data_IF_102201158823
#
_entry.id   IF_102201158823
#
_cell.length_a   1.000
_cell.length_b   1.000
_cell.length_c   1.000
_cell.angle_alpha   90.00
_cell.angle_beta   90.00
_cell.angle_gamma   90.00
#
_symmetry.space_group_name_H-M   'P 1'
#
loop_
_entity.id
_entity.type
_entity.pdbx_description
1 polymer ?
#
# COMPACT_ATOMS: atom_id res chain seq x y z
N UNK A 1 -13.43 -15.20 11.15
CA UNK A 1 -13.06 -14.91 9.50
C UNK A 1 -14.41 -14.81 8.74
N UNK A 2 -14.92 -13.99 7.72
CA UNK A 2 -15.72 -14.14 6.83
C UNK A 2 -15.79 -15.60 6.03
N UNK A 3 -17.03 -15.93 5.62
CA UNK A 3 -16.74 -17.60 4.78
C UNK A 3 -17.25 -16.96 3.57
N UNK A 4 -16.30 -16.89 2.74
CA UNK A 4 -16.84 -15.94 1.00
C UNK A 4 -17.02 -17.36 0.39
N UNK A 5 -17.04 -18.53 0.61
CA UNK A 5 -17.94 -19.41 -0.29
C UNK A 5 -19.32 -19.55 0.21
N UNK A 6 -19.83 -18.89 1.32
CA UNK A 6 -21.31 -18.36 0.97
C UNK A 6 -22.09 -17.34 -0.12
N UNK A 7 -22.44 -17.10 -0.54
CA UNK A 7 -22.95 -16.69 -1.95
C UNK A 7 -23.71 -15.50 -1.54
N UNK A 8 -24.17 -15.20 0.15
CA UNK A 8 -25.06 -14.21 0.25
C UNK A 8 -24.07 -13.41 1.28
N UNK A 9 -23.17 -13.64 1.71
CA UNK A 9 -22.27 -12.62 1.65
C UNK A 9 -21.63 -12.17 0.75
N UNK A 10 -20.75 -12.96 -0.23
CA UNK A 10 -20.42 -12.01 -1.42
C UNK A 10 -21.74 -11.29 -2.23
N UNK A 11 -22.62 -11.47 -1.79
CA UNK A 11 -23.76 -10.31 -2.31
C UNK A 11 -23.72 -9.46 -1.57
N UNK A 12 -23.63 -9.37 0.09
CA UNK A 12 -23.76 -8.33 0.73
C UNK A 12 -22.90 -7.19 0.64
N UNK A 13 -21.21 -7.81 0.33
CA UNK A 13 -20.22 -7.43 -0.13
C UNK A 13 -20.37 -6.47 -1.31
N UNK A 14 -20.69 -6.98 -2.24
CA UNK A 14 -21.23 -6.27 -3.41
C UNK A 14 -22.29 -5.56 -3.48
N UNK A 15 -23.11 -5.43 -2.57
CA UNK A 15 -23.84 -4.61 -2.05
C UNK A 15 -23.34 -2.90 -1.60
N UNK A 16 -22.49 -3.44 -0.47
CA UNK A 16 -21.72 -2.49 0.38
C UNK A 16 -21.04 -1.39 -0.73
N UNK A 17 -19.91 -2.40 -2.09
CA UNK A 17 -19.56 -1.76 -2.70
C UNK A 17 -19.80 -0.89 -3.13
N UNK A 18 -21.70 -1.29 -3.82
CA UNK A 18 -22.24 -0.23 -5.15
C UNK A 18 -22.19 0.85 -3.92
N UNK A 19 -22.78 0.43 -2.53
CA UNK A 19 -23.38 2.11 -2.15
C UNK A 19 -22.03 3.11 -1.95
N UNK A 20 -20.79 2.64 -1.79
CA UNK A 20 -19.60 3.64 -2.01
C UNK A 20 -19.68 4.16 -3.23
N UNK A 21 -19.54 3.49 -4.46
CA UNK A 21 -19.25 3.84 -4.98
C UNK A 21 -20.25 4.58 -5.79
N UNK A 22 -22.26 4.28 -5.42
CA UNK A 22 -23.18 6.12 -5.71
C UNK A 22 -22.93 6.58 -4.90
N UNK A 23 -22.24 6.64 -3.95
CA UNK A 23 -21.65 7.86 -3.03
C UNK A 23 -20.51 8.82 -3.89
N UNK A 24 -19.53 8.18 -4.61
CA UNK A 24 -19.01 8.57 -5.12
C UNK A 24 -17.29 8.25 -5.07
N UNK A 25 -16.56 7.47 -4.21
CA UNK A 25 -15.86 6.63 -4.15
C UNK A 25 -14.80 6.20 -5.59
N UNK A 26 -13.95 6.20 -5.63
CA UNK A 26 -13.28 6.32 -6.78
C UNK A 26 -12.49 4.32 -6.67
N UNK A 27 -12.92 4.38 -5.77
CA UNK A 27 -12.59 2.19 -5.71
C UNK A 27 -12.07 2.30 -4.10
N UNK A 28 -11.55 1.01 -4.45
CA UNK A 28 -11.17 0.37 -2.90
C UNK A 28 -10.12 -0.37 -2.47
N UNK A 29 -9.21 0.15 -1.36
CA UNK A 29 -8.02 -0.58 -0.60
C UNK A 29 -8.64 -2.18 -0.41
N UNK A 30 -8.37 -3.42 -0.94
CA UNK A 30 -8.48 -4.23 -0.48
C UNK A 30 -7.53 -5.18 0.52
N UNK A 31 -8.30 -5.02 2.01
CA UNK A 31 -7.22 -5.20 3.30
C UNK A 31 -7.06 -6.98 2.95
N UNK A 32 -5.54 -7.07 3.11
CA UNK A 32 -4.90 -8.77 3.56
C UNK A 32 -5.58 -9.74 2.32
N UNK A 33 -6.03 -8.68 1.51
CA UNK A 33 -6.64 -9.54 0.01
C UNK A 33 -6.02 -11.06 -0.19
N UNK A 34 -5.65 -11.56 -0.08
CA UNK A 34 -4.58 -12.51 -0.08
C UNK A 34 -5.50 -14.18 1.02
N UNK A 35 -6.00 -13.75 1.83
CA UNK A 35 -6.58 -14.37 3.27
C UNK A 35 -7.84 -14.50 3.23
N UNK A 36 -8.33 -14.43 1.63
CA UNK A 36 -10.10 -14.21 1.65
C UNK A 36 -10.57 -16.15 1.99
N UNK A 37 -9.93 -16.91 1.38
CA UNK A 37 -9.78 -18.45 1.20
C UNK A 37 -8.46 -18.86 1.20
N UNK A 38 -8.71 -19.97 2.20
CA UNK A 38 -7.44 -21.28 2.31
C UNK A 38 -7.02 -21.85 1.16
N UNK A 39 -7.93 -21.55 0.10
CA UNK A 39 -7.59 -22.14 -1.08
C UNK A 39 -7.46 -20.68 -2.14
N UNK A 40 -6.41 -20.76 -2.43
CA UNK A 40 -5.82 -19.62 -3.21
C UNK A 40 -6.70 -19.54 -4.70
N UNK A 41 -6.90 -20.31 -4.74
CA UNK A 41 -8.06 -20.17 -6.44
C UNK A 41 -9.53 -19.80 -6.35
N UNK A 42 -9.94 -20.37 -4.71
CA UNK A 42 -11.37 -19.93 -4.47
C UNK A 42 -11.23 -18.43 -3.88
N UNK A 43 -9.86 -17.43 -3.59
CA UNK A 43 -9.90 -15.99 -3.39
C UNK A 43 -9.65 -15.74 -4.84
N UNK A 44 -8.99 -16.04 -5.67
CA UNK A 44 -8.60 -15.51 -7.16
C UNK A 44 -9.86 -15.05 -7.76
N UNK A 45 -10.74 -16.22 -7.59
CA UNK A 45 -12.13 -16.66 -8.42
C UNK A 45 -13.13 -15.05 -7.64
N UNK A 46 -13.31 -15.39 -6.42
CA UNK A 46 -13.68 -14.23 -5.85
C UNK A 46 -13.43 -12.53 -6.17
N UNK A 47 -12.04 -12.71 -6.03
CA UNK A 47 -11.39 -10.95 -7.05
C UNK A 47 -11.77 -10.91 -7.67
N UNK A 48 -12.17 -12.08 -8.63
CA UNK A 48 -12.07 -11.42 -10.41
C UNK A 48 -14.01 -10.91 -10.27
N UNK A 49 -14.59 -11.83 -9.71
CA UNK A 49 -16.00 -11.74 -9.73
C UNK A 49 -16.14 -10.70 -9.09
N UNK A 50 -15.61 -10.03 -7.65
CA UNK A 50 -15.56 -8.86 -7.31
C UNK A 50 -15.81 -7.21 -8.67
N UNK A 51 -14.53 -7.58 -8.51
CA UNK A 51 -13.88 -6.48 -9.83
C UNK A 51 -14.19 -6.47 -11.01
N UNK A 52 -15.16 -7.41 -11.38
CA UNK A 52 -15.93 -7.24 -12.64
C UNK A 52 -17.63 -6.92 -12.22
N UNK A 53 -17.78 -7.04 -10.95
CA UNK A 53 -18.92 -6.45 -10.50
C UNK A 53 -18.64 -5.19 -10.01
N UNK A 54 -17.95 -4.11 -9.74
CA UNK A 54 -16.79 -2.83 -9.29
C UNK A 54 -16.70 -2.44 -10.91
N UNK A 55 -16.32 -2.81 -11.79
CA UNK A 55 -15.91 -2.26 -12.88
C UNK A 55 -17.61 -2.19 -13.88
N UNK A 56 -18.92 -2.99 -13.80
CA UNK A 56 -19.92 -2.79 -14.07
C UNK A 56 -20.64 -1.55 -13.72
N UNK A 57 -20.30 -0.96 -12.15
CA UNK A 57 -20.94 0.46 -12.10
C UNK A 57 -19.89 1.12 -12.38
N UNK A 58 -18.59 1.44 -11.81
CA UNK A 58 -17.73 2.14 -12.64
C UNK A 58 -16.88 1.68 -12.71
N UNK A 59 -16.89 1.97 -14.51
CA UNK A 59 -15.48 1.38 -14.99
C UNK A 59 -14.06 1.95 -14.58
N UNK A 60 -13.89 2.96 -14.12
CA UNK A 60 -12.76 3.43 -13.86
C UNK A 60 -12.36 3.43 -11.92
N UNK A 61 -13.12 2.89 -11.58
CA UNK A 61 -12.86 2.45 -10.70
C UNK A 61 -11.61 2.09 -10.18
N UNK A 62 -10.65 2.34 -9.28
CA UNK A 62 -9.26 1.75 -8.80
C UNK A 62 -9.69 0.57 -8.12
N UNK A 63 -8.88 -0.77 -8.31
CA UNK A 63 -9.09 -1.81 -7.44
C UNK A 63 -7.27 -2.54 -6.80
N UNK A 64 -6.82 -2.23 -5.53
CA UNK A 64 -6.10 -2.22 -5.18
C UNK A 64 -5.45 -3.23 -4.03
N UNK A 65 -5.44 -4.36 -4.11
CA UNK A 65 -4.78 -5.53 -2.98
C UNK A 65 -3.80 -5.18 -2.11
N UNK A 66 -3.87 -5.56 -0.34
CA UNK A 66 -3.01 -5.60 0.06
C UNK A 66 -2.23 -7.25 0.43
N UNK A 67 -1.71 -7.67 -0.49
CA UNK A 67 -1.09 -8.71 -0.35
C UNK A 67 0.34 -9.07 0.21
N UNK A 68 0.64 -8.46 1.43
CA UNK A 68 1.99 -8.89 1.83
C UNK A 68 2.80 -9.90 1.58
N UNK A 69 3.83 -9.86 0.64
CA UNK A 69 4.68 -10.58 -0.10
C UNK A 69 5.80 -10.67 -0.63
N UNK A 70 6.62 -10.94 -0.89
CA UNK A 70 7.99 -10.85 -1.25
C UNK A 70 7.81 -11.67 -2.86
N UNK A 71 7.25 -11.99 -3.30
CA UNK A 71 7.37 -13.21 -4.75
C UNK A 71 6.48 -12.39 -5.27
N UNK A 72 7.39 -11.73 -6.66
CA UNK A 72 6.55 -11.34 -7.51
C UNK A 72 5.81 -11.89 -8.45
N UNK A 73 6.17 -13.44 -8.06
CA UNK A 73 5.35 -14.19 -9.11
C UNK A 73 3.70 -14.15 -8.54
N UNK A 74 4.23 -14.57 -6.75
CA UNK A 74 2.71 -15.01 -5.85
C UNK A 74 2.02 -13.38 -6.28
N UNK A 75 2.34 -12.18 -5.82
CA UNK A 75 1.68 -10.87 -6.27
C UNK A 75 0.75 -10.54 -7.52
N UNK A 76 1.65 -11.37 -8.49
CA UNK A 76 1.60 -10.63 -10.04
C UNK A 76 0.20 -11.42 -10.11
N UNK A 77 0.23 -12.65 -10.00
CA UNK A 77 -1.32 -13.38 -9.96
C UNK A 77 -2.71 -12.90 -9.31
N UNK A 78 -2.24 -12.03 -8.65
CA UNK A 78 -3.59 -10.96 -8.16
C UNK A 78 -3.90 -10.11 -9.21
N UNK A 79 -3.16 -9.69 -9.87
CA UNK A 79 -3.58 -8.62 -10.75
C UNK A 79 -4.16 -9.14 -12.54
N UNK A 80 -4.45 -10.36 -12.39
CA UNK A 80 -5.34 -10.99 -12.97
C UNK A 80 -6.90 -10.83 -12.48
N UNK A 81 -6.69 -10.18 -11.06
CA UNK A 81 -8.29 -9.94 -10.34
C UNK A 81 -8.26 -8.50 -9.85
N UNK A 82 -7.29 -8.13 -10.03
CA UNK A 82 -7.37 -6.22 -9.53
C UNK A 82 -6.53 -5.78 -10.21
N UNK A 83 -7.01 -4.42 -10.18
CA UNK A 83 -6.07 -3.38 -11.21
C UNK A 83 -4.84 -3.02 -10.61
N UNK A 84 -4.36 -3.42 -9.66
CA UNK A 84 -2.81 -3.17 -8.73
C UNK A 84 -2.64 -3.99 -6.71
N UNK A 85 -1.77 -4.22 -6.67
CA UNK A 85 -1.53 -4.91 -5.73
C UNK A 85 -0.44 -3.68 -5.44
N UNK A 86 -0.03 -4.02 -3.79
CA UNK A 86 0.79 -3.06 -2.91
C UNK A 86 1.79 -3.97 -2.88
N UNK A 87 3.41 -3.24 -3.29
CA UNK A 87 4.50 -3.35 -3.86
C UNK A 87 5.57 -3.94 -2.34
N UNK A 88 5.37 -4.71 -1.57
CA UNK A 88 6.10 -4.99 -0.04
C UNK A 88 7.30 -4.87 -0.79
N UNK A 89 7.87 -5.74 -1.83
CA UNK A 89 9.25 -6.20 -1.72
C UNK A 89 9.80 -4.81 -2.73
N UNK A 90 9.32 -4.24 -3.06
CA UNK A 90 9.98 -2.94 -3.91
C UNK A 90 10.37 -1.83 -2.52
N UNK A 91 8.88 -1.53 -1.10
CA UNK A 91 9.33 -1.11 -0.30
C UNK A 91 10.39 -1.16 0.66
N UNK A 92 11.20 -2.80 0.95
CA UNK A 92 12.06 -3.13 1.22
C UNK A 92 13.53 -2.92 0.29
N UNK A 93 13.50 -2.87 -0.75
CA UNK A 93 14.48 -2.88 -1.76
C UNK A 93 14.97 -1.25 -2.05
N UNK A 94 13.77 -0.40 -1.82
CA UNK A 94 13.93 1.19 -1.68
C UNK A 94 14.86 1.37 -0.57
N UNK A 95 14.42 0.76 0.57
CA UNK A 95 14.91 1.52 1.46
C UNK A 95 16.34 0.82 1.74
N UNK A 96 16.52 -0.35 1.57
CA UNK A 96 17.91 -1.21 1.54
C UNK A 96 19.07 0.00 0.85
N UNK A 97 18.43 0.37 -0.55
CA UNK A 97 19.39 1.07 -1.43
C UNK A 97 19.75 2.48 -0.57
N UNK A 98 18.12 2.72 -0.20
CA UNK A 98 19.00 3.81 0.79
C UNK A 98 19.84 3.76 1.92
N UNK A 99 20.08 3.39 3.01
CA UNK A 99 20.82 2.31 3.48
C UNK A 99 22.07 2.70 2.86
N UNK A 100 22.75 2.52 1.45
CA UNK A 100 23.52 2.52 1.29
C UNK A 100 24.11 0.84 0.80
N UNK A 101 22.91 0.02 0.88
CA UNK A 101 22.79 -1.68 0.32
C UNK A 101 23.38 -1.54 -0.93
N UNK A 102 24.32 -3.03 -1.60
CA UNK A 102 24.19 -2.93 -3.09
C UNK A 102 23.19 -3.40 -3.53
N UNK A 103 21.63 -2.47 -4.23
CA UNK A 103 20.53 -2.69 -4.97
C UNK A 103 21.06 -2.77 -6.42
N UNK A 104 20.44 -3.40 -7.23
CA UNK A 104 20.42 -3.03 -8.74
C UNK A 104 18.63 -2.78 -8.68
N UNK A 105 18.42 -1.55 -8.36
CA UNK A 105 17.11 -1.75 -8.50
C UNK A 105 16.66 -1.70 -10.36
N UNK A 106 17.04 -1.01 -10.82
CA UNK A 106 17.15 -1.07 -12.79
C UNK A 106 16.64 -2.47 -13.00
N UNK A 107 17.34 -3.35 -12.41
CA UNK A 107 17.14 -4.96 -12.52
C UNK A 107 16.11 -5.60 -12.02
N UNK A 108 15.59 -4.90 -10.79
CA UNK A 108 14.45 -5.39 -10.06
C UNK A 108 13.48 -4.90 -10.96
N UNK A 109 13.23 -3.64 -11.14
CA UNK A 109 12.20 -3.25 -12.11
C UNK A 109 11.77 -4.10 -12.81
N UNK A 110 13.04 -4.64 -14.23
CA UNK A 110 12.95 -5.46 -14.99
C UNK A 110 12.39 -6.85 -15.05
N UNK A 111 12.91 -6.90 -13.95
CA UNK A 111 12.41 -8.46 -13.81
C UNK A 111 10.64 -8.81 -13.15
N UNK A 112 10.39 -7.58 -11.73
CA UNK A 112 9.24 -7.07 -11.80
C UNK A 112 8.30 -7.32 -12.89
N UNK A 113 8.57 -6.52 -13.97
CA UNK A 113 7.77 -6.18 -15.07
C UNK A 113 7.66 -7.40 -16.13
N UNK A 114 8.33 -7.77 -15.96
CA UNK A 114 8.31 -9.60 -17.17
C UNK A 114 7.30 -10.37 -16.49
N UNK A 115 7.39 -10.33 -14.75
CA UNK A 115 7.02 -11.19 -14.27
C UNK A 115 5.09 -10.98 -14.44
N UNK A 116 5.03 -9.59 -14.02
CA UNK A 116 3.49 -9.01 -13.74
C UNK A 116 2.78 -9.16 -15.17
N UNK A 117 3.00 -8.70 -16.07
CA UNK A 117 3.30 -8.59 -17.92
C UNK A 117 2.69 -10.05 -18.30
N UNK A 118 2.94 -11.10 -17.16
CA UNK A 118 2.56 -12.06 -18.15
C UNK A 118 1.17 -12.51 -17.24
N UNK A 119 0.61 -11.47 -16.34
CA UNK A 119 -0.53 -12.22 -15.74
C UNK A 119 -1.66 -10.68 -15.95
N UNK A 120 -1.04 -9.64 -16.37
CA UNK A 120 -2.03 -8.76 -16.90
C UNK A 120 -0.52 -7.44 -17.65
N UNK A 121 -0.93 -7.60 -18.93
CA UNK A 121 -0.02 -6.43 -19.66
C UNK A 121 0.16 -5.39 -19.39
N UNK A 122 -1.00 -3.96 -19.08
CA UNK A 122 -1.64 -3.21 -18.71
C UNK A 122 -1.59 -2.94 -17.09
N UNK A 123 -0.43 -3.88 -16.22
CA UNK A 123 -0.65 -3.57 -15.01
C UNK A 123 -0.37 -2.39 -14.25
N UNK A 124 -0.49 -2.23 -13.37
CA UNK A 124 -0.52 -0.84 -12.79
C UNK A 124 0.37 -1.42 -11.43
N UNK A 125 1.57 -0.67 -11.22
CA UNK A 125 2.40 -1.39 -9.78
C UNK A 125 1.78 -0.11 -9.02
N UNK A 126 1.82 -0.59 -7.79
CA UNK A 126 1.50 0.22 -6.63
C UNK A 126 2.78 0.10 -5.59
N UNK A 127 3.41 1.49 -5.64
CA UNK A 127 5.02 0.96 -4.78
C UNK A 127 5.18 2.17 -3.60
N UNK A 128 5.55 1.65 -2.73
CA UNK A 128 5.00 2.88 -1.16
C UNK A 128 6.76 2.35 -0.63
N UNK A 129 6.87 3.02 0.22
CA UNK A 129 7.79 3.22 1.19
C UNK A 129 7.45 2.18 2.69
N UNK A 130 6.83 2.82 3.55
CA UNK A 130 6.07 2.32 4.46
C UNK A 130 4.58 2.77 4.83
N UNK A 131 3.86 2.33 5.60
CA UNK A 131 2.66 2.04 5.79
C UNK A 131 2.17 1.95 7.37
N UNK A 132 1.37 2.01 7.82
CA UNK A 132 0.37 1.92 9.16
C UNK A 132 0.86 0.91 9.50
N UNK A 133 1.23 -0.72 9.19
CA UNK A 133 1.44 -1.34 10.16
C UNK A 133 3.11 -1.62 9.95
N UNK A 134 4.07 -1.05 9.40
CA UNK A 134 5.38 -0.90 9.00
C UNK A 134 6.24 0.13 10.06
N UNK A 135 7.34 -0.06 10.84
CA UNK A 135 7.98 0.80 11.50
C UNK A 135 8.57 1.71 10.50
N UNK A 136 8.11 3.35 10.81
CA UNK A 136 8.00 4.77 9.67
C UNK A 136 9.59 4.56 9.47
N UNK A 137 9.26 4.92 8.04
CA UNK A 137 10.44 5.47 7.05
C UNK A 137 11.94 5.99 7.89
N UNK A 138 11.20 6.68 9.07
CA UNK A 138 12.28 7.79 9.45
C UNK A 138 12.99 6.74 10.59
N UNK A 139 12.77 6.02 11.09
CA UNK A 139 13.09 5.41 12.40
C UNK A 139 14.00 3.74 11.67
N UNK A 140 13.54 3.36 10.35
CA UNK A 140 13.75 2.27 9.23
C UNK A 140 15.35 2.94 9.03
N UNK A 141 15.56 4.51 8.87
CA UNK A 141 16.29 4.82 8.07
C UNK A 141 17.62 5.79 9.63
N UNK A 142 17.44 5.26 10.62
CA UNK A 142 18.07 5.84 11.88
C UNK A 142 18.00 7.39 11.71
N UNK A 143 16.87 7.99 11.60
CA UNK A 143 16.62 9.58 11.67
C UNK A 143 17.46 9.74 10.60
N UNK A 144 18.16 9.51 9.80
CA UNK A 144 18.80 10.16 8.76
C UNK A 144 18.11 11.25 7.68
N UNK A 145 18.16 12.15 7.66
CA UNK A 145 17.27 12.84 6.50
C UNK A 145 17.79 12.63 5.51
N UNK A 146 18.71 12.35 4.86
CA UNK A 146 19.22 12.41 3.40
C UNK A 146 19.24 11.06 3.06
N UNK A 147 19.44 10.04 3.91
CA UNK A 147 18.93 8.93 3.58
C UNK A 147 16.91 8.73 2.92
N UNK A 148 16.52 9.39 4.23
CA UNK A 148 15.08 9.81 3.73
C UNK A 148 14.63 10.27 2.49
N UNK A 149 15.34 11.50 2.21
CA UNK A 149 15.19 11.98 0.81
C UNK A 149 15.72 11.45 -0.01
N UNK A 150 16.69 10.58 0.26
CA UNK A 150 16.71 9.50 -1.42
C UNK A 150 15.99 8.60 -1.49
N UNK A 151 15.35 7.88 -0.33
CA UNK A 151 14.21 7.09 -0.36
C UNK A 151 12.85 7.25 -1.07
N UNK A 152 12.60 8.75 -0.65
CA UNK A 152 11.60 9.19 -1.29
C UNK A 152 11.74 9.40 -2.48
N UNK A 153 12.92 10.33 -3.05
CA UNK A 153 13.25 10.68 -4.55
C UNK A 153 13.43 9.46 -5.60
N UNK A 154 14.13 8.58 -4.99
CA UNK A 154 14.13 7.01 -5.75
C UNK A 154 12.26 6.63 -5.63
N UNK A 155 11.24 6.74 -4.64
CA UNK A 155 10.06 6.37 -4.66
C UNK A 155 9.35 7.05 -5.81
N UNK A 156 9.71 8.42 -5.88
CA UNK A 156 8.97 9.29 -6.86
C UNK A 156 9.31 9.47 -8.57
N UNK A 157 10.39 8.35 -8.32
CA UNK A 157 11.30 8.63 -10.09
C UNK A 157 11.21 6.70 -10.40
N UNK A 158 10.90 5.80 -9.92
CA UNK A 158 11.09 4.52 -10.44
C UNK A 158 9.24 4.40 -10.48
N UNK A 159 9.45 4.04 -11.99
CA UNK A 159 8.38 3.11 -12.80
C UNK A 159 7.20 2.54 -11.59
N UNK A 160 5.96 3.08 -11.56
CA UNK A 160 4.49 2.94 -10.87
C UNK A 160 3.90 4.50 -10.58
N UNK A 161 2.85 3.86 -9.57
CA UNK A 161 2.04 4.44 -8.88
C UNK A 161 2.58 4.72 -7.65
N UNK A 162 3.20 6.14 -6.79
CA UNK A 162 3.53 5.92 -5.32
C UNK A 162 2.82 6.53 -4.43
N UNK A 163 2.14 5.74 -3.43
CA UNK A 163 1.65 5.96 -2.45
C UNK A 163 2.81 6.14 -0.73
N UNK A 164 2.49 7.37 -0.58
CA UNK A 164 3.34 7.95 0.90
C UNK A 164 2.58 8.21 2.01
N UNK A 165 2.82 7.17 2.73
CA UNK A 165 2.09 7.59 3.58
C UNK A 165 2.21 8.57 5.02
N UNK A 166 1.32 9.60 5.18
CA UNK A 166 1.52 10.53 5.89
C UNK A 166 2.35 10.54 6.87
N UNK A 167 2.91 11.52 6.91
CA UNK A 167 3.74 11.92 7.82
C UNK A 167 5.56 11.83 6.99
N UNK A 168 5.28 10.72 6.01
CA UNK A 168 6.78 10.79 5.45
C UNK A 168 7.68 11.81 5.45
N UNK A 169 6.97 12.72 4.88
CA UNK A 169 7.22 14.13 3.98
C UNK A 169 7.85 15.20 5.07
N UNK A 170 7.35 14.67 6.52
CA UNK A 170 8.09 15.80 7.72
C UNK A 170 9.07 15.16 8.42
N UNK A 171 9.01 13.50 8.26
CA UNK A 171 10.13 12.67 8.87
C UNK A 171 9.35 12.32 10.12
N UNK A 172 7.87 11.97 9.95
CA UNK A 172 7.27 11.50 11.16
C UNK A 172 8.03 10.19 11.80
N UNK A 173 8.13 10.19 13.01
CA UNK A 173 8.53 8.43 13.97
C UNK A 173 7.80 7.95 14.43
N UNK A 174 7.46 7.22 14.10
CA UNK A 174 7.21 5.51 15.11
C UNK A 174 7.55 4.11 14.64
N UNK A 175 7.55 3.79 16.08
CA UNK A 175 7.80 2.00 15.97
C UNK A 175 6.42 0.90 16.71
N UNK A 176 6.59 0.01 16.12
CA UNK A 176 5.76 -0.94 17.51
C UNK A 176 5.67 -0.25 18.72
N UNK A 177 4.81 -0.21 19.46
CA UNK A 177 2.83 -1.04 18.92
C UNK A 177 2.05 -0.16 17.95
N UNK A 178 1.27 -0.89 17.26
CA UNK A 178 0.81 0.31 16.37
C UNK A 178 0.17 1.11 16.54
N UNK A 179 -0.17 1.69 18.00
CA UNK A 179 -0.54 3.29 18.04
C UNK A 179 0.54 4.31 17.75
N UNK A 180 1.67 3.73 17.87
CA UNK A 180 3.08 4.64 17.52
C UNK A 180 3.07 5.20 15.73
N UNK A 181 2.74 3.77 15.48
CA UNK A 181 2.97 4.18 13.93
C UNK A 181 1.70 5.01 13.63
N UNK A 182 0.59 5.38 13.75
CA UNK A 182 -0.47 5.81 13.45
C UNK A 182 -1.18 7.01 14.21
N UNK A 183 0.29 7.37 15.09
CA UNK A 183 -0.04 8.66 15.57
C UNK A 183 -0.58 9.69 14.26
N UNK A 184 -1.29 11.20 15.13
CA UNK A 184 -1.85 12.28 14.20
C UNK A 184 -0.41 12.64 13.66
N UNK A 185 -0.88 13.48 12.66
CA UNK A 185 0.44 14.47 11.72
C UNK A 185 0.47 15.51 13.03
N UNK A 186 1.63 16.04 12.83
CA UNK A 186 2.30 17.24 12.99
C UNK A 186 2.34 18.49 12.29
N UNK A 187 1.13 18.99 12.42
CA UNK A 187 0.76 19.77 11.62
C UNK A 187 1.55 21.24 11.96
N UNK A 188 2.17 21.59 12.55
CA UNK A 188 2.47 22.58 13.70
C UNK A 188 3.78 22.28 14.67
N UNK A 189 4.77 23.44 13.92
CA UNK A 189 6.64 23.19 14.16
C UNK A 189 6.83 23.29 15.97
N UNK A 190 5.96 24.10 16.63
CA UNK A 190 6.11 24.36 18.04
C UNK A 190 5.34 24.12 19.01
N UNK A 191 3.82 24.48 18.71
CA UNK A 191 2.49 24.02 19.20
C UNK A 191 0.99 23.30 18.90
N UNK A 192 0.45 22.89 19.23
CA UNK A 192 -0.65 22.40 18.85
C UNK A 192 -1.55 23.51 18.45
N UNK A 193 -1.82 23.49 16.87
CA UNK A 193 -2.79 23.94 16.43
C UNK A 193 -4.73 23.87 16.59
N UNK A 194 -4.89 24.71 15.84
CA UNK A 194 -6.59 24.35 15.87
C UNK A 194 -6.70 22.94 14.98
N UNK A 195 -7.31 22.27 15.34
CA UNK A 195 -7.74 20.56 14.34
C UNK A 195 -6.85 19.61 14.41
N UNK A 196 -5.70 20.18 15.40
CA UNK A 196 -4.90 18.86 15.53
C UNK A 196 -5.28 17.98 16.84
N UNK A 197 -5.41 16.76 16.62
CA UNK A 197 -5.87 15.67 17.88
C UNK A 197 -4.82 15.82 18.53
N UNK A 198 -5.17 15.27 20.34
CA UNK A 198 -3.90 15.22 20.69
C UNK A 198 -3.76 13.75 20.34
N UNK A 199 -2.17 13.67 20.45
CA UNK A 199 -2.00 11.83 20.50
C UNK A 199 -1.32 11.38 21.41
N UNK A 200 -1.93 10.11 22.14
CA UNK A 200 -1.83 9.50 23.74
C UNK A 200 -0.21 9.34 23.35
N UNK A 201 0.28 9.45 23.06
CA UNK A 201 1.58 9.14 22.63
C UNK A 201 2.22 9.80 22.04
N UNK A 202 3.33 10.46 22.79
CA UNK A 202 4.64 11.87 22.17
C UNK A 202 5.27 11.06 20.45
N UNK A 203 4.56 11.06 19.64
CA UNK A 203 5.99 11.05 18.08
C UNK A 203 6.39 12.10 18.42
N UNK A 204 7.38 12.29 18.17
CA UNK A 204 8.83 12.90 17.96
C UNK A 204 8.50 12.97 16.10
N UNK A 205 8.12 14.45 15.90
CA UNK A 205 8.22 14.36 14.21
C UNK A 205 10.10 15.33 13.85
N UNK A 206 10.71 14.46 12.70
CA UNK A 206 11.80 15.91 12.73
C UNK A 206 10.95 17.10 11.89
N UNK A 207 12.29 17.39 13.01
CA UNK A 207 11.90 19.19 12.33
C UNK A 207 12.91 19.09 10.95
N UNK A 208 12.58 19.52 10.02
CA UNK A 208 13.23 19.93 8.85
C UNK A 208 13.46 21.29 8.86
N UNK A 209 14.01 21.90 9.05
CA UNK A 209 14.49 23.17 8.95
C UNK A 209 15.06 23.67 7.56
#
# INVERSE_FOLDING_TARGET
DLNYRNPKLRNEIKNLSKFWLDLGVDGFRLDASKYVDPNNEVTHLWWKDFNSYVKSINKDAFIVGENWDTSADYVGKFMESMDSSFNFNFSELIVDAARGNDVDLIKEVNKRDEIYKKYNENFIDTIFLRNHDMTRLSNELLNDVDKQKLAISILMTLPGTPFIYYGEELGQQGRKPDENLREPMDWYKKSKGTGMTLSPNKSVSLEYT
#
